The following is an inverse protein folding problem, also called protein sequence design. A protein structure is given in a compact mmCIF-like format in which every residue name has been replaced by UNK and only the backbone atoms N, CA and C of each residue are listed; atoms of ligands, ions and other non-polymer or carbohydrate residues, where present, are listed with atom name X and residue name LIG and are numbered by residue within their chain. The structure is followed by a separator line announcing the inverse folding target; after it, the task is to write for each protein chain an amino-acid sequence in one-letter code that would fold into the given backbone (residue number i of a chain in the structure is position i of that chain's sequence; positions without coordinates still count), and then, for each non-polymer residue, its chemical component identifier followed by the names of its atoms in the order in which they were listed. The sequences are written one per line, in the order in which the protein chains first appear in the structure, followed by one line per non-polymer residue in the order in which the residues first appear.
data_IF_992990549608
#
_entry.id   IF_992990549608
#
_cell.length_a   1.000
_cell.length_b   1.000
_cell.length_c   1.000
_cell.angle_alpha   90.00
_cell.angle_beta   90.00
_cell.angle_gamma   90.00
#
_symmetry.space_group_name_H-M   'P 1'
#
loop_
_entity.id
_entity.type
_entity.pdbx_description
1 polymer ?
#
# COMPACT_ATOMS: atom_id res chain seq x y z
N UNK A 1 61.69 -10.50 -12.31
CA UNK A 1 60.19 -10.20 -13.40
C UNK A 1 59.26 -9.51 -12.90
N UNK A 2 59.43 -8.46 -13.53
CA UNK A 2 58.57 -7.34 -13.58
C UNK A 2 57.66 -6.72 -12.73
N UNK A 3 57.68 -5.70 -12.26
CA UNK A 3 56.39 -5.10 -11.31
C UNK A 3 55.96 -4.02 -12.26
N UNK A 4 54.64 -3.59 -11.64
CA UNK A 4 53.25 -2.94 -12.03
C UNK A 4 53.45 -1.90 -11.07
N UNK A 5 53.84 -0.47 -10.72
CA UNK A 5 53.44 0.65 -11.91
C UNK A 5 52.25 1.07 -11.49
N UNK A 6 51.45 2.34 -10.64
CA UNK A 6 51.55 3.65 -10.89
C UNK A 6 51.09 3.92 -8.85
N UNK A 7 52.19 5.53 -9.19
CA UNK A 7 51.57 6.62 -8.27
C UNK A 7 50.61 7.60 -8.72
N UNK A 8 49.63 7.93 -7.96
CA UNK A 8 49.08 9.56 -8.14
C UNK A 8 49.98 10.58 -8.11
N UNK A 9 49.46 11.56 -8.44
CA UNK A 9 50.10 12.56 -8.99
C UNK A 9 48.77 13.77 -8.53
N UNK A 10 48.99 14.71 -7.62
CA UNK A 10 48.60 16.19 -7.87
C UNK A 10 48.85 16.59 -6.60
N UNK A 11 49.63 17.65 -6.12
CA UNK A 11 49.58 19.16 -6.07
C UNK A 11 48.66 20.15 -5.32
N UNK A 12 49.60 20.64 -4.15
CA UNK A 12 48.65 21.32 -2.86
C UNK A 12 48.64 22.74 -4.41
N UNK A 13 47.42 23.01 -3.07
CA UNK A 13 46.73 24.15 -3.47
C UNK A 13 47.51 25.69 -3.10
N UNK A 14 48.21 26.92 -4.08
CA UNK A 14 48.50 28.08 -3.35
C UNK A 14 46.89 28.63 -3.17
N UNK A 15 46.64 29.34 -2.06
CA UNK A 15 45.56 29.83 -1.71
C UNK A 15 45.65 31.34 -2.49
N UNK A 16 45.02 32.37 -2.44
CA UNK A 16 44.28 33.38 -1.98
C UNK A 16 43.32 34.46 -2.16
N UNK A 17 42.59 35.07 -1.05
CA UNK A 17 42.29 36.24 -1.18
C UNK A 17 40.54 36.59 -1.79
N UNK A 18 39.69 36.97 -1.05
CA UNK A 18 38.56 37.91 -1.36
C UNK A 18 37.17 37.17 -1.17
N UNK A 19 36.25 38.70 -0.13
CA UNK A 19 34.79 38.32 0.02
C UNK A 19 34.41 38.54 -1.06
N UNK A 20 33.31 37.68 -1.71
CA UNK A 20 32.27 38.35 -2.96
C UNK A 20 30.86 39.08 -2.60
N UNK A 21 31.35 40.52 -2.81
CA UNK A 21 30.01 41.14 -2.98
C UNK A 21 28.97 40.99 -4.02
N UNK A 22 27.76 40.88 -3.50
CA UNK A 22 26.10 40.26 -3.47
C UNK A 22 25.61 40.91 -4.69
N UNK A 23 26.23 42.39 -4.99
CA UNK A 23 25.39 43.03 -6.24
C UNK A 23 25.59 43.12 -7.49
N UNK A 24 26.94 42.43 -7.56
CA UNK A 24 27.08 41.96 -9.01
C UNK A 24 26.46 40.73 -9.93
N UNK A 25 25.55 40.05 -9.83
CA UNK A 25 24.70 38.63 -10.02
C UNK A 25 23.48 38.96 -10.84
N UNK A 26 23.02 40.32 -10.56
CA UNK A 26 21.35 40.81 -10.74
C UNK A 26 21.67 41.97 -12.37
N UNK A 27 22.78 42.04 -12.76
CA UNK A 27 23.15 42.43 -14.12
C UNK A 27 23.32 41.99 -15.58
N UNK A 28 23.54 40.53 -15.11
CA UNK A 28 23.83 39.53 -16.71
C UNK A 28 22.68 39.20 -16.87
N UNK A 29 21.26 39.12 -17.06
CA UNK A 29 20.57 38.11 -17.32
C UNK A 29 19.64 39.35 -18.04
N UNK A 30 19.77 40.53 -19.12
CA UNK A 30 19.13 41.21 -19.69
C UNK A 30 19.73 41.53 -21.03
N UNK A 31 20.71 40.89 -21.71
CA UNK A 31 21.41 41.51 -23.10
C UNK A 31 21.78 39.94 -23.57
N UNK A 32 20.85 39.42 -24.05
CA UNK A 32 21.45 38.54 -25.24
C UNK A 32 20.40 37.95 -26.19
N UNK A 33 20.15 38.20 -27.09
CA UNK A 33 19.16 37.68 -28.57
C UNK A 33 17.68 38.17 -28.64
N UNK A 34 17.81 40.03 -29.21
CA UNK A 34 16.73 40.19 -30.13
C UNK A 34 17.23 40.76 -31.29
N UNK A 35 17.69 39.96 -32.40
CA UNK A 35 18.32 40.74 -33.59
C UNK A 35 18.65 40.12 -34.70
N UNK A 36 17.45 39.09 -35.89
CA UNK A 36 18.39 39.41 -37.22
C UNK A 36 16.87 39.04 -38.22
N UNK A 37 16.61 39.96 -38.57
CA UNK A 37 15.56 40.05 -39.76
C UNK A 37 16.45 40.73 -40.76
N UNK A 38 15.99 40.38 -42.24
CA UNK A 38 16.84 40.54 -43.33
C UNK A 38 16.35 39.74 -44.47
N UNK A 39 15.34 40.18 -45.44
CA UNK A 39 15.07 39.93 -46.82
C UNK A 39 14.49 38.94 -47.75
N UNK A 40 13.52 38.78 -48.15
CA UNK A 40 12.53 39.07 -49.82
C UNK A 40 13.27 37.62 -50.37
N UNK A 41 11.20 37.31 -50.66
CA UNK A 41 11.10 37.20 -51.71
C UNK A 41 11.30 35.79 -52.43
N UNK A 42 10.11 34.98 -52.98
CA UNK A 42 9.03 34.73 -53.79
C UNK A 42 8.29 33.48 -54.35
N UNK A 43 7.60 32.82 -53.20
CA UNK A 43 6.58 31.76 -53.93
C UNK A 43 5.35 31.78 -53.43
N UNK A 44 4.66 32.48 -53.45
CA UNK A 44 3.10 32.50 -52.78
C UNK A 44 2.46 32.54 -54.69
N UNK A 45 1.87 31.21 -55.42
CA UNK A 45 1.10 30.82 -55.88
C UNK A 45 1.56 29.43 -56.78
N UNK A 46 0.85 28.34 -56.58
CA UNK A 46 0.44 27.37 -57.30
C UNK A 46 -0.81 26.32 -56.66
N UNK A 47 -1.93 27.27 -57.43
CA UNK A 47 -3.41 26.35 -57.13
C UNK A 47 -3.90 25.47 -55.86
N UNK A 48 -5.02 26.15 -55.45
CA UNK A 48 -6.38 25.87 -55.49
C UNK A 48 -6.76 24.71 -56.55
N UNK A 49 -7.07 23.90 -55.42
CA UNK A 49 -8.57 22.55 -56.07
C UNK A 49 -8.38 21.94 -54.80
N UNK A 50 -9.15 21.74 -53.81
CA UNK A 50 -10.27 20.30 -53.71
C UNK A 50 -10.89 20.48 -52.67
N UNK A 51 -12.70 20.87 -53.34
CA UNK A 51 -13.41 21.53 -52.95
C UNK A 51 -14.12 20.43 -52.10
N UNK A 52 -15.13 20.89 -50.95
CA UNK A 52 -16.37 20.48 -50.48
C UNK A 52 -17.10 19.72 -51.35
N UNK A 53 -17.09 18.26 -50.87
CA UNK A 53 -18.76 17.71 -51.48
C UNK A 53 -18.82 17.56 -50.47
N UNK A 54 -20.41 17.32 -50.30
CA UNK A 54 -21.69 16.73 -48.77
C UNK A 54 -22.00 15.62 -48.97
N UNK A 55 -21.14 14.56 -50.44
CA UNK A 55 -21.43 13.49 -50.87
C UNK A 55 -21.41 12.63 -49.93
N UNK A 56 -19.91 12.52 -49.29
CA UNK A 56 -18.86 11.58 -48.55
C UNK A 56 -19.26 11.49 -46.66
N UNK A 57 -20.42 12.40 -46.29
CA UNK A 57 -21.07 12.48 -45.51
C UNK A 57 -22.26 11.80 -44.88
N UNK A 58 -22.99 11.55 -46.32
CA UNK A 58 -23.91 11.04 -46.11
C UNK A 58 -24.08 9.24 -46.35
N UNK A 59 -22.72 9.01 -47.28
CA UNK A 59 -21.73 7.55 -46.86
C UNK A 59 -21.88 7.14 -45.51
N UNK A 60 -21.13 7.77 -44.58
CA UNK A 60 -20.93 7.37 -43.01
C UNK A 60 -22.07 7.85 -42.48
N UNK A 61 -23.22 7.84 -43.25
CA UNK A 61 -24.16 7.61 -41.30
C UNK A 61 -25.52 6.88 -42.34
N UNK A 62 -25.35 6.05 -43.34
CA UNK A 62 -26.00 5.09 -44.12
C UNK A 62 -25.85 3.82 -43.65
N UNK A 63 -25.07 3.67 -42.73
CA UNK A 63 -24.47 2.12 -42.43
C UNK A 63 -25.06 1.72 -40.62
N UNK A 64 -25.29 3.20 -40.33
CA UNK A 64 -26.77 2.89 -38.69
C UNK A 64 -28.30 2.76 -39.14
N UNK A 65 -28.54 1.73 -40.13
CA UNK A 65 -29.83 1.87 -39.84
C UNK A 65 -30.84 0.28 -40.12
N UNK A 66 -29.72 -0.81 -40.11
CA UNK A 66 -29.56 -2.06 -40.60
C UNK A 66 -29.87 -2.76 -39.50
N UNK A 67 -29.83 -3.07 -37.74
CA UNK A 67 -30.30 -3.58 -37.39
C UNK A 67 -30.96 -3.39 -35.89
N UNK A 68 -32.27 -3.12 -36.22
CA UNK A 68 -33.44 -3.18 -35.13
C UNK A 68 -34.68 -3.78 -35.51
N UNK A 69 -34.58 -5.11 -35.91
CA UNK A 69 -35.35 -6.14 -35.68
C UNK A 69 -35.01 -7.57 -35.34
N UNK A 70 -35.13 -7.52 -34.11
CA UNK A 70 -35.02 -8.85 -33.47
C UNK A 70 -35.73 -8.74 -32.08
N UNK A 71 -36.76 -9.21 -32.01
CA UNK A 71 -37.69 -9.02 -30.62
C UNK A 71 -38.09 -10.57 -30.36
N UNK A 72 -37.40 -10.65 -29.03
CA UNK A 72 -37.63 -11.85 -28.32
C UNK A 72 -36.57 -13.14 -28.02
N UNK A 73 -35.61 -12.65 -27.06
CA UNK A 73 -35.99 -13.78 -25.69
C UNK A 73 -34.52 -13.21 -24.76
N UNK A 74 -35.29 -12.54 -23.52
CA UNK A 74 -33.98 -12.46 -22.79
C UNK A 74 -33.52 -13.42 -21.87
N UNK A 75 -32.58 -13.06 -20.93
CA UNK A 75 -31.94 -14.10 -20.15
C UNK A 75 -30.92 -15.08 -20.69
N UNK A 76 -30.28 -15.05 -21.83
CA UNK A 76 -28.68 -15.67 -21.73
C UNK A 76 -27.53 -14.95 -21.39
N UNK A 77 -26.67 -15.10 -20.36
CA UNK A 77 -25.98 -14.51 -20.07
C UNK A 77 -24.71 -14.70 -21.05
N UNK A 78 -24.54 -15.30 -22.27
CA UNK A 78 -23.62 -15.38 -23.03
C UNK A 78 -24.06 -14.05 -24.49
N UNK A 79 -24.92 -13.92 -24.50
CA UNK A 79 -25.37 -12.90 -25.63
C UNK A 79 -24.86 -11.73 -25.44
N UNK A 80 -25.21 -11.38 -23.84
CA UNK A 80 -24.78 -9.99 -23.66
C UNK A 80 -23.17 -9.98 -23.78
N UNK A 81 -22.60 -11.04 -23.31
CA UNK A 81 -21.10 -10.79 -23.29
C UNK A 81 -20.49 -10.54 -24.69
N UNK A 82 -21.10 -11.67 -25.44
CA UNK A 82 -21.20 -11.49 -27.42
C UNK A 82 -21.29 -9.90 -27.97
N UNK A 83 -22.52 -9.39 -27.66
CA UNK A 83 -22.78 -8.01 -27.91
C UNK A 83 -21.81 -6.70 -27.40
N UNK A 84 -21.16 -7.25 -25.97
CA UNK A 84 -20.23 -6.17 -25.42
C UNK A 84 -19.07 -6.36 -26.28
N UNK A 85 -18.25 -7.47 -26.42
CA UNK A 85 -17.31 -7.31 -26.68
C UNK A 85 -17.34 -7.10 -28.64
N UNK A 86 -18.30 -7.00 -29.35
CA UNK A 86 -18.74 -6.53 -30.50
C UNK A 86 -18.40 -4.78 -30.42
N UNK A 87 -19.59 -4.46 -29.08
CA UNK A 87 -19.50 -3.26 -28.86
C UNK A 87 -17.87 -2.49 -28.71
N UNK A 88 -17.36 -3.12 -27.79
CA UNK A 88 -15.71 -2.64 -26.94
C UNK A 88 -14.63 -2.73 -28.60
N UNK A 89 -15.25 -3.46 -29.78
CA UNK A 89 -14.29 -3.16 -30.70
C UNK A 89 -14.47 -2.65 -31.94
N UNK A 90 -15.93 -2.04 -32.13
CA UNK A 90 -16.37 -0.76 -32.76
C UNK A 90 -16.29 0.31 -32.23
N UNK A 91 -15.38 0.68 -31.15
CA UNK A 91 -15.25 1.92 -30.33
C UNK A 91 -16.20 2.85 -30.13
N UNK A 92 -17.36 1.94 -30.34
CA UNK A 92 -18.87 2.82 -30.13
C UNK A 92 -19.09 2.90 -28.36
N UNK A 93 -18.60 2.51 -27.51
CA UNK A 93 -18.30 2.32 -26.22
C UNK A 93 -17.15 2.34 -25.56
N UNK A 94 -17.26 3.50 -25.04
CA UNK A 94 -16.27 4.16 -24.18
C UNK A 94 -16.80 3.30 -22.93
N UNK A 95 -16.56 1.85 -22.80
CA UNK A 95 -17.64 1.27 -22.25
C UNK A 95 -17.35 1.51 -20.46
N UNK A 96 -17.90 1.74 -19.96
CA UNK A 96 -18.17 1.18 -18.51
C UNK A 96 -17.94 0.35 -18.15
N UNK A 97 -17.28 -0.40 -17.21
CA UNK A 97 -17.13 -1.60 -16.86
C UNK A 97 -18.40 -2.22 -16.35
N UNK A 98 -17.81 -3.80 -16.71
CA UNK A 98 -18.79 -4.83 -16.01
C UNK A 98 -18.12 -4.61 -14.58
N UNK A 99 -19.69 -4.80 -13.82
CA UNK A 99 -19.53 -5.44 -12.27
C UNK A 99 -18.57 -5.99 -11.96
N UNK A 100 -18.54 -7.47 -12.65
CA UNK A 100 -17.20 -8.36 -12.73
C UNK A 100 -15.84 -7.97 -12.59
N UNK A 101 -15.86 -7.36 -13.64
CA UNK A 101 -14.33 -6.83 -13.81
C UNK A 101 -14.00 -5.61 -12.83
N UNK A 102 -14.85 -4.37 -12.27
CA UNK A 102 -15.03 -3.76 -11.02
C UNK A 102 -14.72 -4.97 -10.02
N UNK A 103 -15.62 -5.95 -9.53
CA UNK A 103 -15.32 -6.59 -8.51
C UNK A 103 -13.55 -6.85 -8.40
N UNK A 104 -13.02 -7.57 -9.58
CA UNK A 104 -11.90 -8.21 -9.93
C UNK A 104 -10.68 -7.30 -9.59
N UNK A 105 -11.18 -6.19 -9.73
CA UNK A 105 -10.03 -4.82 -9.97
C UNK A 105 -10.11 -4.73 -8.36
N UNK A 106 -10.93 -4.18 -7.74
CA UNK A 106 -10.64 -4.42 -6.28
C UNK A 106 -10.02 -5.51 -5.29
N UNK A 107 -10.56 -7.02 -5.65
CA UNK A 107 -10.12 -8.12 -4.95
C UNK A 107 -8.76 -7.97 -5.12
N UNK A 108 -8.35 -7.39 -6.75
CA UNK A 108 -6.63 -7.46 -6.52
C UNK A 108 -5.66 -6.22 -6.25
N UNK A 109 -6.64 -5.00 -5.44
CA UNK A 109 -5.77 -4.15 -4.59
C UNK A 109 -6.13 -4.87 -3.54
N UNK A 110 -7.13 -5.73 -2.78
CA UNK A 110 -7.29 -5.62 -1.28
C UNK A 110 -5.83 -7.08 -1.02
N UNK A 111 -5.98 -7.72 -2.28
CA UNK A 111 -5.14 -9.09 -2.16
C UNK A 111 -3.60 -8.29 -1.95
N UNK A 112 -3.16 -7.46 -2.61
CA UNK A 112 -1.93 -6.05 -2.72
C UNK A 112 -1.87 -5.44 -0.99
N UNK A 113 -3.01 -5.17 -0.79
CA UNK A 113 -2.93 -4.38 0.00
C UNK A 113 -2.46 -5.15 1.73
N UNK A 114 -3.37 -6.13 1.33
CA UNK A 114 -3.18 -7.35 2.61
C UNK A 114 -1.72 -7.95 2.54
N UNK A 115 -1.09 -8.09 1.36
CA UNK A 115 0.24 -8.84 0.97
C UNK A 115 1.35 -7.77 1.63
N UNK A 116 0.83 -6.35 1.40
CA UNK A 116 1.79 -5.32 1.64
C UNK A 116 1.79 -5.03 3.67
N UNK A 117 0.76 -5.30 4.10
CA UNK A 117 0.57 -5.47 5.56
C UNK A 117 1.50 -6.50 6.47
N UNK A 118 1.13 -7.75 6.30
CA UNK A 118 1.95 -8.58 6.50
C UNK A 118 3.28 -8.80 6.01
N UNK A 119 3.59 -8.29 4.82
CA UNK A 119 5.25 -7.65 4.44
C UNK A 119 5.92 -6.57 5.36
N UNK A 120 4.81 -5.67 6.13
CA UNK A 120 5.60 -5.05 6.77
C UNK A 120 5.53 -5.56 8.10
N UNK A 121 4.58 -6.06 8.83
CA UNK A 121 4.41 -6.20 10.11
C UNK A 121 5.38 -7.50 10.65
N UNK A 122 5.43 -8.49 9.78
CA UNK A 122 5.75 -9.82 9.56
C UNK A 122 7.59 -9.88 9.13
N UNK A 123 8.18 -8.53 9.53
CA UNK A 123 9.91 -8.65 9.49
C UNK A 123 10.54 -7.94 10.86
N UNK A 124 11.51 -8.55 11.01
CA UNK A 124 12.20 -7.53 12.22
C UNK A 124 11.86 -6.40 12.12
N UNK A 125 11.21 -5.92 13.07
CA UNK A 125 11.16 -4.65 13.58
C UNK A 125 9.50 -4.45 13.26
N UNK A 126 9.13 -5.04 12.63
CA UNK A 126 7.91 -4.29 11.81
C UNK A 126 6.99 -4.14 12.83
N UNK A 127 6.86 -4.81 13.94
CA UNK A 127 6.33 -4.04 15.13
C UNK A 127 6.89 -3.68 16.27
N UNK A 128 8.18 -4.35 16.49
CA UNK A 128 9.25 -3.74 17.98
C UNK A 128 9.55 -1.84 17.41
N UNK A 129 9.59 -1.34 16.14
CA UNK A 129 10.12 -0.05 16.18
C UNK A 129 9.21 0.75 15.28
N UNK A 130 7.80 0.16 15.39
CA UNK A 130 7.32 0.72 14.83
C UNK A 130 6.34 1.49 15.69
N UNK A 131 5.93 2.63 16.22
CA UNK A 131 5.36 3.34 17.67
C UNK A 131 4.01 3.25 17.29
N UNK A 132 3.55 2.86 16.40
CA UNK A 132 1.33 2.67 15.96
C UNK A 132 1.27 1.11 16.60
N UNK A 133 1.94 0.19 16.24
CA UNK A 133 1.83 -1.21 16.29
C UNK A 133 2.54 -1.52 17.41
N UNK A 134 3.70 -1.24 17.72
CA UNK A 134 4.56 -1.54 19.27
C UNK A 134 3.58 -2.33 20.04
N UNK A 135 4.07 -3.31 20.45
CA UNK A 135 3.65 -3.80 21.53
C UNK A 135 4.24 -3.59 22.87
N UNK A 136 3.23 -2.62 23.65
CA UNK A 136 3.77 -2.58 24.96
C UNK A 136 3.64 -3.75 26.04
N UNK A 137 4.37 -3.73 27.23
CA UNK A 137 4.19 -4.63 28.17
C UNK A 137 2.59 -4.32 28.83
N UNK A 138 2.25 -4.98 29.13
CA UNK A 138 0.86 -4.90 29.92
C UNK A 138 1.00 -4.51 30.86
N UNK A 139 -0.12 -4.01 31.68
CA UNK A 139 -0.27 -2.82 32.55
C UNK A 139 0.29 -2.74 33.93
N UNK A 140 0.26 -4.17 34.48
CA UNK A 140 1.11 -4.78 35.67
C UNK A 140 2.42 -4.63 35.37
N UNK A 141 2.79 -4.94 34.23
CA UNK A 141 4.57 -5.27 34.19
C UNK A 141 4.60 -4.07 33.54
N UNK A 142 4.32 -2.77 33.06
CA UNK A 142 5.01 -1.51 33.12
C UNK A 142 4.95 -0.63 34.25
N UNK A 143 4.32 -1.65 34.89
CA UNK A 143 4.14 -0.56 37.15
C UNK A 143 5.36 -1.21 37.52
N UNK A 144 5.77 -2.58 37.17
CA UNK A 144 7.06 -3.32 37.74
C UNK A 144 8.37 -2.55 36.84
N UNK A 145 7.79 -2.62 35.64
CA UNK A 145 9.29 -2.15 34.83
C UNK A 145 9.91 -0.65 35.44
N UNK A 146 8.69 0.30 35.95
CA UNK A 146 8.86 1.41 36.55
C UNK A 146 9.51 1.59 38.05
N UNK A 147 9.28 0.55 38.85
CA UNK A 147 9.84 0.17 40.15
C UNK A 147 11.25 -0.21 39.70
N UNK A 148 11.28 -0.92 39.03
CA UNK A 148 13.12 -1.65 38.49
C UNK A 148 13.45 -0.67 37.66
N UNK A 149 12.91 0.07 37.13
CA UNK A 149 13.97 1.30 36.15
C UNK A 149 14.45 2.02 37.29
N UNK A 150 13.51 2.86 38.56
CA UNK A 150 14.41 3.02 39.43
C UNK A 150 15.88 2.74 40.73
N UNK A 151 15.29 1.43 40.32
CA UNK A 151 16.72 0.87 41.02
C UNK A 151 17.73 0.50 39.61
N UNK A 152 17.56 0.88 38.45
CA UNK A 152 18.48 0.30 37.61
C UNK A 152 18.17 -0.97 36.92
N UNK A 153 17.29 -1.64 37.34
CA UNK A 153 16.87 -2.75 36.56
C UNK A 153 15.81 -2.44 35.38
N UNK A 154 15.83 -1.70 34.51
CA UNK A 154 14.86 -1.36 34.00
C UNK A 154 15.02 -1.92 32.38
N UNK A 155 16.33 -2.85 32.08
CA UNK A 155 16.60 -3.49 30.96
C UNK A 155 16.03 -4.38 30.82
N UNK A 156 16.17 -5.69 31.92
CA UNK A 156 14.87 -7.00 31.82
C UNK A 156 13.82 -6.50 31.13
N UNK A 157 13.08 -5.70 31.63
CA UNK A 157 11.88 -5.32 31.35
C UNK A 157 11.90 -5.04 29.62
N UNK A 158 12.50 -4.36 29.34
CA UNK A 158 13.11 -3.97 27.60
C UNK A 158 13.44 -5.35 26.77
N UNK A 159 14.25 -5.97 27.28
CA UNK A 159 14.10 -7.13 26.53
C UNK A 159 13.10 -8.09 26.65
N UNK A 160 12.09 -7.57 27.61
CA UNK A 160 10.81 -8.59 27.46
C UNK A 160 9.76 -7.85 26.48
N UNK A 161 10.01 -6.74 26.70
CA UNK A 161 9.01 -6.02 25.68
C UNK A 161 9.30 -6.34 24.24
N UNK A 162 10.89 -6.08 23.62
CA UNK A 162 11.00 -6.75 22.75
C UNK A 162 10.66 -7.28 22.77
N UNK A 163 10.99 -9.35 23.09
CA UNK A 163 10.49 -10.52 22.61
C UNK A 163 9.11 -10.69 21.89
N UNK A 164 8.11 -10.19 23.25
CA UNK A 164 6.72 -9.88 22.95
C UNK A 164 6.28 -9.14 21.33
N UNK A 165 7.49 -8.53 21.33
CA UNK A 165 7.27 -7.85 19.70
C UNK A 165 7.65 -8.64 18.43
N UNK A 166 8.83 -9.64 18.96
CA UNK A 166 9.61 -10.52 18.32
C UNK A 166 8.57 -11.90 18.06
N UNK A 167 7.58 -12.16 18.64
CA UNK A 167 6.67 -13.25 18.55
C UNK A 167 5.64 -12.89 18.11
N UNK A 168 5.21 -11.37 17.71
CA UNK A 168 4.40 -10.86 16.70
C UNK A 168 4.63 -10.73 15.64
N UNK A 169 5.82 -10.77 15.27
CA UNK A 169 6.05 -10.18 13.83
C UNK A 169 6.91 -11.64 13.36
N UNK A 170 6.89 -12.96 14.35
CA UNK A 170 7.20 -13.88 13.83
C UNK A 170 5.45 -14.73 13.48
N UNK A 171 4.52 -14.23 13.83
CA UNK A 171 2.81 -14.96 13.70
C UNK A 171 2.73 -14.56 12.67
N UNK A 172 2.49 -13.08 12.18
CA UNK A 172 2.21 -12.27 11.44
C UNK A 172 1.97 -13.13 10.01
N UNK A 173 2.90 -13.31 9.76
CA UNK A 173 3.39 -14.27 8.17
C UNK A 173 1.73 -15.17 7.58
N UNK A 174 1.39 -15.68 8.71
CA UNK A 174 0.51 -16.62 8.50
C UNK A 174 -1.32 -15.48 8.32
N UNK A 175 -1.19 -14.55 8.76
CA UNK A 175 -2.53 -14.06 8.13
C UNK A 175 -2.84 -13.91 6.74
N UNK A 176 -0.93 -14.09 5.68
CA UNK A 176 -1.20 -13.73 4.41
C UNK A 176 -2.38 -14.56 3.86
N UNK A 177 -2.05 -16.36 4.23
CA UNK A 177 -2.86 -16.99 3.12
C UNK A 177 -4.52 -16.89 3.63
N UNK A 178 -4.64 -16.38 4.71
CA UNK A 178 -6.45 -16.19 5.12
C UNK A 178 -7.03 -14.76 5.09
N UNK A 179 -5.74 -13.84 4.49
CA UNK A 179 -6.58 -12.80 4.15
C UNK A 179 -6.58 -13.23 2.15
N UNK A 180 -5.76 -13.94 1.79
CA UNK A 180 -6.28 -14.37 0.09
C UNK A 180 -7.15 -15.14 0.24
N UNK A 181 -7.76 -16.08 1.09
CA UNK A 181 -8.65 -17.47 1.14
C UNK A 181 -9.60 -16.43 1.28
N UNK A 182 -10.19 -15.53 1.89
CA UNK A 182 -11.35 -14.12 1.99
C UNK A 182 -11.44 -13.45 1.09
N UNK A 183 -10.26 -12.44 0.09
CA UNK A 183 -10.63 -12.23 -1.04
C UNK A 183 -11.28 -13.13 -1.47
N UNK A 184 -10.79 -14.08 -1.92
CA UNK A 184 -11.03 -15.22 -3.20
C UNK A 184 -12.21 -15.24 -3.25
N UNK A 185 -12.61 -15.89 -1.78
CA UNK A 185 -13.94 -15.60 -1.31
C UNK A 185 -15.27 -14.93 -1.20
N UNK A 186 -14.69 -13.63 -1.71
CA UNK A 186 -15.16 -12.59 -1.48
C UNK A 186 -16.83 -12.36 -2.36
N UNK A 187 -17.60 -12.48 -2.31
CA UNK A 187 -18.89 -12.04 -3.30
C UNK A 187 -18.95 -11.04 -3.95
N UNK A 188 -19.92 -10.74 -5.33
CA UNK A 188 -20.11 -9.86 -5.83
C UNK A 188 -20.25 -8.55 -5.21
N UNK A 189 -21.45 -9.04 -4.50
CA UNK A 189 -22.19 -7.77 -3.65
C UNK A 189 -21.54 -7.76 -2.27
N UNK A 190 -20.23 -8.35 -1.84
CA UNK A 190 -19.38 -7.71 -0.82
C UNK A 190 -18.51 -6.79 -1.68
N UNK A 191 -18.26 -7.21 -2.90
CA UNK A 191 -17.25 -6.27 -3.46
C UNK A 191 -18.36 -4.73 -3.71
N UNK A 192 -19.05 -5.42 -3.98
CA UNK A 192 -20.10 -4.13 -4.39
C UNK A 192 -20.25 -3.03 -3.03
N UNK A 193 -20.29 -3.79 -2.36
CA UNK A 193 -20.78 -2.94 -0.40
C UNK A 193 -19.42 -2.21 0.04
N UNK A 194 -18.31 -2.69 -0.33
CA UNK A 194 -17.21 -2.39 -0.17
C UNK A 194 -17.33 -0.71 -1.21
N UNK A 195 -17.05 -1.21 -2.24
CA UNK A 195 -16.69 0.10 -3.52
C UNK A 195 -18.08 1.44 -2.96
N UNK A 196 -19.14 0.81 -2.76
CA UNK A 196 -20.10 2.02 -2.25
C UNK A 196 -20.26 2.40 -1.06
N UNK A 197 -19.55 1.40 -0.23
CA UNK A 197 -19.34 1.86 1.58
C UNK A 197 -18.49 3.16 1.78
N UNK A 198 -18.54 3.42 3.41
CA UNK A 198 -17.83 4.24 4.04
C UNK A 198 -15.88 3.89 3.84
N UNK A 199 -15.20 5.14 4.10
CA UNK A 199 -13.60 5.04 3.82
C UNK A 199 -12.75 3.73 4.73
N UNK A 200 -14.06 3.04 5.34
CA UNK A 200 -12.96 2.06 6.22
C UNK A 200 -13.98 0.95 5.45
N UNK A 201 -14.83 0.92 4.76
CA UNK A 201 -15.65 -0.42 4.11
C UNK A 201 -14.84 -2.05 4.53
N UNK A 202 -13.66 -1.71 3.64
CA UNK A 202 -12.83 -3.30 3.58
C UNK A 202 -12.53 -3.69 4.49
N UNK A 203 -11.95 -2.86 5.43
CA UNK A 203 -11.78 -2.91 6.79
C UNK A 203 -12.13 -3.60 7.52
N UNK A 204 -13.95 -2.83 7.73
CA UNK A 204 -14.74 -3.38 8.25
C UNK A 204 -15.21 -4.98 7.99
N UNK A 205 -15.06 -4.95 6.49
CA UNK A 205 -15.45 -6.61 6.21
C UNK A 205 -14.64 -7.33 6.55
N UNK A 206 -13.21 -7.42 6.67
CA UNK A 206 -12.26 -7.93 7.40
C UNK A 206 -12.53 -8.15 8.57
N UNK A 207 -12.42 -7.25 9.37
CA UNK A 207 -12.47 -7.35 10.99
C UNK A 207 -13.67 -8.61 11.13
N UNK A 208 -14.88 -8.34 10.36
CA UNK A 208 -15.80 -9.27 10.43
C UNK A 208 -15.67 -10.62 10.10
N UNK A 209 -15.20 -10.85 8.99
CA UNK A 209 -15.00 -11.86 8.16
C UNK A 209 -13.57 -13.05 8.98
N UNK A 210 -12.43 -11.90 9.57
CA UNK A 210 -11.49 -12.09 9.62
C UNK A 210 -11.09 -13.01 11.14
N UNK A 211 -11.44 -11.30 11.90
CA UNK A 211 -10.94 -11.98 13.44
C UNK A 211 -10.69 -12.90 14.16
N UNK A 212 -11.99 -13.56 14.05
CA UNK A 212 -11.81 -14.65 14.88
C UNK A 212 -11.20 -16.04 14.34
N UNK A 213 -11.20 -16.35 12.45
CA UNK A 213 -10.13 -17.40 12.06
C UNK A 213 -8.54 -16.83 12.08
N UNK A 214 -8.71 -15.71 12.43
CA UNK A 214 -7.12 -14.97 12.30
C UNK A 214 -6.70 -15.37 13.56
N UNK A 215 -7.62 -14.90 14.55
CA UNK A 215 -7.47 -15.48 15.94
C UNK A 215 -7.11 -17.47 16.49
N UNK A 216 -7.64 -17.91 15.77
CA UNK A 216 -7.83 -19.15 15.82
C UNK A 216 -6.16 -19.30 15.59
N UNK A 217 -6.31 -19.29 13.93
CA UNK A 217 -5.26 -19.75 13.32
C UNK A 217 -3.65 -18.96 14.08
N UNK A 218 -3.36 -17.90 14.18
CA UNK A 218 -2.60 -17.20 15.08
C UNK A 218 -1.85 -17.52 16.73
N UNK A 219 -2.95 -18.10 17.33
CA UNK A 219 -3.09 -18.48 18.46
C UNK A 219 -1.77 -19.46 18.72
N UNK A 220 -2.09 -20.71 18.41
CA UNK A 220 -0.74 -21.80 18.13
C UNK A 220 0.78 -21.11 18.20
N UNK A 221 0.55 -20.56 17.43
CA UNK A 221 2.01 -19.90 16.37
C UNK A 221 3.01 -18.72 17.40
N UNK A 222 1.69 -18.05 17.67
CA UNK A 222 1.85 -16.67 18.56
C UNK A 222 2.91 -17.45 20.29
N UNK A 223 1.79 -18.15 20.36
CA UNK A 223 2.54 -19.45 21.72
C UNK A 223 3.65 -19.88 21.60
N UNK A 224 4.22 -20.63 20.37
CA UNK A 224 5.08 -21.09 19.95
C UNK A 224 6.32 -20.20 19.55
N UNK A 225 6.04 -19.10 19.17
CA UNK A 225 6.98 -18.04 18.96
C UNK A 225 7.00 -16.77 20.51
N UNK A 226 6.42 -16.70 21.34
CA UNK A 226 6.55 -16.48 22.45
C UNK A 226 7.19 -17.29 23.43
N UNK A 227 7.11 -19.01 23.06
CA UNK A 227 8.37 -19.44 23.81
C UNK A 227 9.60 -19.68 23.36
N UNK A 228 9.64 -19.84 22.04
CA UNK A 228 11.17 -19.56 20.88
C UNK A 228 11.74 -17.96 21.57
N UNK A 229 11.37 -17.03 21.28
CA UNK A 229 11.72 -16.04 21.58
C UNK A 229 11.89 -15.52 23.13
N UNK A 230 11.57 -16.72 24.15
CA UNK A 230 12.30 -17.06 25.07
C UNK A 230 11.75 -16.04 26.22
N UNK A 231 10.20 -16.02 25.87
CA UNK A 231 9.30 -14.09 26.39
C UNK A 231 9.22 -15.16 27.94
N UNK A 232 8.93 -16.44 28.65
CA UNK A 232 8.69 -16.53 30.10
C UNK A 232 10.53 -16.96 30.69
N UNK A 233 11.16 -16.83 30.05
CA UNK A 233 12.47 -16.47 30.55
C UNK A 233 12.96 -15.29 30.74
N UNK A 234 12.47 -14.42 30.07
CA UNK A 234 12.72 -13.02 30.07
C UNK A 234 11.78 -12.61 31.33
N UNK A 235 10.27 -12.68 31.64
CA UNK A 235 9.34 -12.48 32.29
C UNK A 235 10.25 -13.13 33.56
N UNK A 236 10.65 -14.25 33.87
CA UNK A 236 11.10 -14.91 35.10
C UNK A 236 12.36 -13.82 35.68
N UNK A 237 13.09 -13.82 34.52
CA UNK A 237 14.41 -12.63 35.13
C UNK A 237 13.93 -11.50 35.57
N UNK A 238 12.72 -11.00 34.51
CA UNK A 238 12.41 -9.31 34.86
C UNK A 238 11.83 -9.63 36.09
N UNK A 239 11.12 -10.58 36.77
CA UNK A 239 10.46 -10.44 37.89
C UNK A 239 11.18 -10.93 38.87
N UNK A 240 12.07 -11.66 38.61
CA UNK A 240 13.23 -12.14 39.99
C UNK A 240 14.35 -10.63 40.18
N UNK A 241 13.90 -9.98 39.49
CA UNK A 241 14.90 -8.65 39.78
C UNK A 241 14.47 -7.62 41.07
N UNK A 242 12.80 -7.90 40.83
CA UNK A 242 12.41 -7.37 42.05
C UNK A 242 12.33 -8.20 43.57
N UNK A 243 13.02 -9.47 43.37
CA UNK A 243 12.70 -9.82 44.79
C UNK A 243 11.54 -10.06 45.71
N UNK A 244 11.35 -9.69 46.85
CA UNK A 244 10.28 -9.94 47.44
C UNK A 244 9.18 -9.36 47.05
N UNK A 245 8.98 -7.78 46.77
CA UNK A 245 8.48 -7.21 45.48
C UNK A 245 7.73 -8.03 44.57
N UNK A 246 8.01 -8.91 44.24
CA UNK A 246 7.38 -9.79 42.87
C UNK A 246 6.06 -10.79 43.58
N UNK A 247 6.06 -10.48 44.77
CA UNK A 247 5.28 -11.27 45.09
C UNK A 247 3.59 -10.61 45.27
N UNK A 248 3.90 -9.39 45.28
CA UNK A 248 2.84 -8.11 45.00
C UNK A 248 2.09 -8.28 43.81
N UNK A 249 2.79 -8.84 43.00
CA UNK A 249 2.40 -9.03 41.12
C UNK A 249 2.35 -9.89 40.97
N UNK A 250 0.44 -9.64 39.93
CA UNK A 250 -0.24 -10.71 39.40
C UNK A 250 0.30 -11.55 38.73
N UNK A 251 0.26 -12.98 38.96
CA UNK A 251 0.87 -14.29 37.64
C UNK A 251 0.58 -13.98 36.41
N UNK A 252 1.35 -12.83 35.21
CA UNK A 252 0.91 -12.48 34.01
C UNK A 252 1.41 -13.70 33.11
N UNK A 253 1.93 -14.26 33.43
CA UNK A 253 2.74 -15.05 32.67
C UNK A 253 1.81 -16.09 31.42
N UNK A 254 0.15 -16.50 31.88
CA UNK A 254 -0.43 -16.87 31.12
C UNK A 254 -1.83 -16.26 30.18
N UNK A 255 -0.94 -15.21 30.66
CA UNK A 255 -2.11 -13.76 29.91
C UNK A 255 -0.99 -13.15 28.90
N UNK A 256 0.26 -13.39 28.67
CA UNK A 256 1.52 -13.06 27.50
C UNK A 256 0.88 -13.51 26.07
N UNK A 257 0.52 -14.54 26.00
CA UNK A 257 -0.01 -15.40 24.22
C UNK A 257 -1.12 -14.48 23.69
N UNK A 258 -2.11 -14.59 24.85
CA UNK A 258 -3.57 -13.41 24.52
C UNK A 258 -3.27 -12.22 24.57
N UNK A 259 -2.30 -11.26 25.20
CA UNK A 259 -1.90 -9.82 25.02
C UNK A 259 -1.17 -9.52 23.72
N UNK A 260 -0.14 -10.81 23.00
CA UNK A 260 0.80 -10.68 22.03
C UNK A 260 -0.34 -10.48 20.73
N UNK A 261 -1.19 -11.21 20.62
CA UNK A 261 -2.61 -12.15 20.13
C UNK A 261 -3.37 -11.05 19.61
N UNK A 262 -3.74 -10.45 20.72
CA UNK A 262 -4.88 -9.26 20.44
C UNK A 262 -4.45 -8.28 20.08
N UNK A 263 -2.78 -7.39 20.13
CA UNK A 263 -2.32 -6.62 19.87
C UNK A 263 -1.66 -6.61 18.35
N UNK A 264 -0.78 -8.00 18.32
CA UNK A 264 -0.70 -8.58 16.72
C UNK A 264 -2.36 -8.10 15.96
N UNK A 265 -3.51 -8.35 16.04
CA UNK A 265 -4.70 -8.46 15.50
C UNK A 265 -4.97 -7.01 14.96
N UNK A 266 -4.66 -6.18 16.25
CA UNK A 266 -4.80 -4.73 16.11
C UNK A 266 -4.28 -4.10 15.28
N UNK A 267 -2.84 -4.40 15.16
CA UNK A 267 -2.03 -3.59 13.71
C UNK A 267 -1.83 -4.20 12.91
N UNK A 268 -2.56 -5.44 12.82
CA UNK A 268 -2.88 -5.97 11.25
C UNK A 268 -3.90 -5.01 10.52
N UNK A 269 -4.86 -4.98 11.78
CA UNK A 269 -6.05 -4.43 11.26
C UNK A 269 -5.74 -2.67 11.24
N UNK A 270 -5.10 -2.67 11.84
CA UNK A 270 -4.81 -0.92 11.52
C UNK A 270 -3.80 -0.54 9.99
N UNK A 271 -2.72 -1.23 9.73
CA UNK A 271 -2.38 -1.19 8.57
C UNK A 271 -3.20 -1.16 7.24
N UNK A 272 -4.14 -2.15 7.60
CA UNK A 272 -5.16 -2.82 6.87
C UNK A 272 -5.76 -1.79 6.10
N UNK A 273 -6.29 -1.01 7.34
CA UNK A 273 -7.37 0.36 7.15
C UNK A 273 -6.13 1.68 6.63
N UNK A 274 -4.92 1.88 6.73
CA UNK A 274 -3.96 2.62 6.12
C UNK A 274 -3.98 2.28 4.52
N UNK A 275 -3.63 1.02 4.34
CA UNK A 275 -4.23 0.65 2.61
C UNK A 275 -4.86 0.81 1.96
N UNK A 276 -6.58 0.62 2.58
CA UNK A 276 -7.54 0.97 2.08
C UNK A 276 -7.61 2.35 2.11
N UNK A 277 -7.30 3.19 3.18
CA UNK A 277 -7.47 4.68 2.90
C UNK A 277 -6.49 5.34 1.58
N UNK A 278 -5.17 4.56 1.62
CA UNK A 278 -4.17 5.00 0.53
C UNK A 278 -5.20 4.51 -0.69
N UNK A 279 -5.21 3.29 -1.28
CA UNK A 279 -6.40 3.13 -2.72
C UNK A 279 -7.62 4.15 -2.71
N UNK A 280 -8.40 4.65 -1.77
CA UNK A 280 -9.09 5.56 -2.03
C UNK A 280 -8.70 7.21 -2.17
N UNK A 281 -8.10 7.29 -1.88
CA UNK A 281 -7.27 8.44 -1.81
C UNK A 281 -6.30 8.96 -2.67
N UNK A 282 -5.39 7.88 -3.04
CA UNK A 282 -4.37 8.28 -3.94
C UNK A 282 -4.27 7.34 -5.55
N UNK A 283 -4.74 8.30 -6.61
CA UNK A 283 -4.61 7.48 -7.64
C UNK A 283 -3.77 6.86 -8.01
N UNK A 284 -2.38 7.05 -7.58
CA UNK A 284 -1.13 6.30 -8.16
C UNK A 284 -0.95 4.99 -7.03
N UNK A 285 -1.26 4.83 -6.18
CA UNK A 285 -1.91 3.31 -5.43
C UNK A 285 -2.39 2.89 -6.54
N UNK A 286 -3.45 3.24 -7.31
CA UNK A 286 -4.20 2.21 -8.05
C UNK A 286 -3.70 1.86 -9.18
N UNK A 287 -2.85 0.43 -8.48
CA UNK A 287 -1.30 0.60 -9.76
C UNK A 287 -2.23 -0.23 -11.25
N UNK A 288 -3.28 -1.14 -10.87
CA UNK A 288 -3.48 -2.15 -11.76
C UNK A 288 -4.74 -0.65 -12.67
N UNK A 289 -4.62 -0.96 -14.22
CA UNK A 289 -5.35 -0.14 -15.03
C UNK A 289 -6.79 -0.60 -14.95
N UNK A 290 -7.29 -1.47 -13.97
CA UNK A 290 -8.61 -1.72 -13.59
C UNK A 290 -8.87 -1.41 -12.32
N UNK A 291 -8.03 -0.86 -11.68
CA UNK A 291 -8.13 0.04 -10.38
C UNK A 291 -8.62 1.29 -10.83
N UNK A 292 -7.67 2.14 -11.69
CA UNK A 292 -7.97 2.92 -12.33
C UNK A 292 -9.30 3.83 -12.77
N UNK A 293 -9.59 2.27 -13.50
CA UNK A 293 -10.73 2.30 -13.71
C UNK A 293 -11.96 2.16 -13.82
N UNK A 294 -12.13 1.37 -12.50
CA UNK A 294 -12.97 1.34 -11.21
C UNK A 294 -13.33 2.73 -10.26
N UNK A 295 -12.20 2.81 -9.77
CA UNK A 295 -12.30 4.15 -9.23
C UNK A 295 -12.81 5.78 -10.03
N UNK A 296 -11.72 5.34 -10.96
CA UNK A 296 -12.16 6.42 -12.18
C UNK A 296 -13.68 7.01 -12.27
N UNK A 297 -14.39 5.70 -12.86
CA UNK A 297 -15.97 5.84 -12.55
C UNK A 297 -16.90 6.45 -11.79
N UNK A 298 -16.23 6.41 -10.68
CA UNK A 298 -17.34 6.68 -8.98
C UNK A 298 -17.25 8.65 -9.18
N UNK A 299 -16.41 9.50 -9.71
CA UNK A 299 -16.51 10.97 -9.62
C UNK A 299 -17.32 11.22 -11.10
#
# INVERSE_FOLDING_TARGET
MIPLLWPYRDQQGHGLDGPLDHKTLLERQTQHKNSADFTSNPLSAIHRLTGRTPIMKLLRNLLILGALLVGGCADSPDLMDAAIKIAQQSGAVSGSLSTSEIASGLKEALRVGAGNVVGRLGVPNGFNADPKVHIPLPDSLRKARNIASKLGMGNSFKDLETRLNRAAETATPVARELFFNAISQMTLDDARGILSGPDDAATRYFQRKMTAPLSARMKPIVNQAVSRAGVIQSYNHAIGQLGPLASALPDYQGQLVDHVLKRSLDGVFYYLAQEEAAIRHDPAKRITALLKKVFGAQR
#
